data_IF_113801639844
#
_entry.id   IF_113801639844
#
_cell.length_a   1.000
_cell.length_b   1.000
_cell.length_c   1.000
_cell.angle_alpha   90.00
_cell.angle_beta   90.00
_cell.angle_gamma   90.00
#
_symmetry.space_group_name_H-M   'P 1'
#
loop_
_entity.id
_entity.type
_entity.pdbx_description
1 polymer ?
#
# COMPACT_ATOMS: atom_id res chain seq x y z
N UNK A 1 3.39 4.77 -75.27
CA UNK A 1 2.28 3.36 -74.75
C UNK A 1 3.62 2.79 -74.50
N UNK A 2 4.02 2.59 -72.94
CA UNK A 2 3.44 2.02 -71.79
C UNK A 2 4.09 2.52 -70.74
N UNK A 3 3.36 3.33 -69.98
CA UNK A 3 3.99 3.87 -68.63
C UNK A 3 4.10 2.51 -67.41
N UNK A 4 5.30 2.22 -66.94
CA UNK A 4 4.76 1.74 -65.25
C UNK A 4 5.55 2.25 -64.27
N UNK A 5 5.23 3.32 -63.33
CA UNK A 5 5.85 3.20 -61.88
C UNK A 5 5.63 2.21 -61.37
N UNK A 6 7.35 1.77 -60.35
CA UNK A 6 7.39 1.32 -59.36
C UNK A 6 7.95 1.64 -58.02
N UNK A 7 6.26 2.13 -57.69
CA UNK A 7 6.76 2.81 -56.34
C UNK A 7 7.44 1.75 -55.08
N UNK A 8 8.70 1.78 -54.86
CA UNK A 8 9.65 1.26 -53.56
C UNK A 8 8.42 1.57 -52.53
N UNK A 9 8.03 0.13 -52.24
CA UNK A 9 7.34 -0.08 -50.51
C UNK A 9 8.21 -0.18 -49.71
N UNK A 10 8.41 1.07 -49.10
CA UNK A 10 8.77 1.05 -47.41
C UNK A 10 8.06 0.74 -46.80
N UNK A 11 8.61 -0.94 -46.25
CA UNK A 11 8.08 -1.48 -45.26
C UNK A 11 8.36 -1.60 -43.97
N UNK A 12 7.71 -0.57 -43.45
CA UNK A 12 8.04 0.14 -41.86
C UNK A 12 7.05 -1.12 -40.78
N UNK A 13 8.19 -1.90 -40.48
CA UNK A 13 8.11 -3.15 -39.42
C UNK A 13 7.55 -2.24 -38.32
N UNK A 14 6.33 -1.81 -37.90
CA UNK A 14 5.98 -1.66 -36.45
C UNK A 14 6.11 -2.35 -35.60
N UNK A 15 7.40 -2.58 -34.75
CA UNK A 15 7.41 -3.34 -33.26
C UNK A 15 6.06 -2.74 -32.47
N UNK A 16 4.87 -3.53 -32.48
CA UNK A 16 4.04 -3.30 -31.61
C UNK A 16 4.62 -3.64 -30.27
N UNK A 17 5.03 -3.05 -29.86
CA UNK A 17 5.78 -3.47 -28.04
C UNK A 17 4.40 -3.34 -27.37
N UNK A 18 3.63 -4.68 -26.83
CA UNK A 18 2.71 -4.44 -26.07
C UNK A 18 3.16 -4.21 -24.50
N UNK A 19 3.43 -3.36 -24.35
CA UNK A 19 3.46 -2.84 -22.87
C UNK A 19 2.23 -3.45 -21.76
N UNK A 20 2.54 -4.18 -21.36
CA UNK A 20 1.36 -4.70 -20.66
C UNK A 20 0.93 -3.63 -19.32
N UNK A 21 -0.03 -2.83 -19.45
CA UNK A 21 -0.81 -2.13 -18.36
C UNK A 21 -0.78 -3.01 -17.16
N UNK A 22 -0.03 -3.13 -16.33
CA UNK A 22 0.01 -3.23 -14.84
C UNK A 22 -0.94 -2.33 -14.01
N UNK A 23 -2.36 -2.51 -14.37
CA UNK A 23 -3.27 -1.72 -13.59
C UNK A 23 -3.37 -2.32 -12.04
N UNK A 24 -2.64 -0.75 -11.41
CA UNK A 24 -2.61 -0.56 -9.88
C UNK A 24 -3.60 0.23 -9.70
N UNK A 25 -4.49 -1.03 -8.78
CA UNK A 25 -5.72 0.16 -8.04
C UNK A 25 -5.14 0.53 -6.55
N UNK A 26 -5.71 2.18 -6.17
CA UNK A 26 -5.27 1.99 -4.93
C UNK A 26 -6.49 2.73 -4.29
N UNK A 27 -6.98 2.25 -2.93
CA UNK A 27 -8.28 2.65 -2.30
C UNK A 27 -7.64 3.08 -1.26
N UNK A 28 -8.25 4.46 -1.03
CA UNK A 28 -7.84 5.44 0.30
C UNK A 28 -8.74 5.45 1.20
N UNK A 29 -9.10 5.66 2.57
CA UNK A 29 -10.03 5.13 3.67
C UNK A 29 -9.42 6.04 5.21
N UNK A 30 -9.82 6.66 5.60
CA UNK A 30 -9.81 7.60 6.78
C UNK A 30 -10.90 6.56 8.15
N UNK A 31 -10.12 6.44 9.29
CA UNK A 31 -10.91 6.11 10.48
C UNK A 31 -9.72 6.97 11.58
N UNK A 32 -11.14 6.70 13.01
CA UNK A 32 -10.14 7.43 14.46
C UNK A 32 -10.09 6.18 14.99
N UNK A 33 -9.15 6.33 16.14
CA UNK A 33 -8.64 5.56 16.89
C UNK A 33 -8.86 6.18 18.22
N UNK A 34 -9.37 5.87 19.22
CA UNK A 34 -9.24 6.50 21.05
C UNK A 34 -8.15 5.94 21.57
N UNK A 35 -7.77 6.95 21.95
CA UNK A 35 -6.40 6.79 22.62
C UNK A 35 -5.89 6.64 24.51
N UNK A 36 -7.13 6.47 24.56
CA UNK A 36 -7.82 6.07 26.44
C UNK A 36 -7.46 4.36 26.18
N UNK A 37 -7.46 3.72 25.24
CA UNK A 37 -6.77 2.23 25.63
C UNK A 37 -5.60 2.09 24.62
N UNK A 38 -4.93 1.10 24.84
CA UNK A 38 -4.34 0.66 23.82
C UNK A 38 -4.07 0.57 22.58
N UNK A 39 -3.65 1.26 21.84
CA UNK A 39 -4.75 1.38 20.55
C UNK A 39 -4.23 -0.51 19.69
N UNK A 40 -5.04 -1.15 18.92
CA UNK A 40 -4.66 -2.14 18.34
C UNK A 40 -4.83 -2.09 16.94
N UNK A 41 -3.88 -2.61 15.92
CA UNK A 41 -4.18 -2.95 14.81
C UNK A 41 -4.46 -4.11 14.06
N UNK A 42 -5.26 -4.68 13.18
CA UNK A 42 -5.23 -6.31 13.34
C UNK A 42 -4.10 -5.60 11.84
N UNK A 43 -3.41 -7.07 11.62
CA UNK A 43 -2.63 -7.36 10.28
C UNK A 43 -3.23 -8.01 9.10
N UNK A 44 -3.25 -7.84 8.23
CA UNK A 44 -3.01 -8.82 7.56
C UNK A 44 -2.40 -9.82 7.14
N UNK A 45 -2.30 -11.47 7.50
CA UNK A 45 -1.11 -12.14 7.31
C UNK A 45 -0.77 -12.84 6.14
N UNK A 46 -1.32 -12.03 5.33
CA UNK A 46 -1.66 -12.36 3.41
C UNK A 46 -1.19 -11.46 2.78
N UNK A 47 -0.91 -10.10 3.02
CA UNK A 47 -0.49 -8.81 2.77
C UNK A 47 0.94 -8.36 3.64
N UNK A 48 1.81 -7.28 2.41
CA UNK A 48 2.33 -6.57 2.97
C UNK A 48 1.85 -5.46 3.75
N UNK A 49 2.27 -5.37 4.42
CA UNK A 49 1.84 -4.03 5.81
C UNK A 49 2.66 -3.24 5.91
N UNK A 50 3.05 -2.09 5.85
CA UNK A 50 3.46 -0.87 6.28
C UNK A 50 2.98 0.66 7.21
N UNK A 51 3.35 0.54 8.28
CA UNK A 51 2.91 1.73 8.92
C UNK A 51 3.97 2.44 9.37
N UNK A 52 3.29 3.85 9.40
CA UNK A 52 4.44 5.09 9.24
C UNK A 52 3.20 6.19 9.89
N UNK A 53 4.79 7.24 10.56
CA UNK A 53 3.87 8.17 11.14
C UNK A 53 5.07 9.46 10.93
N UNK A 54 4.52 10.26 10.59
CA UNK A 54 4.99 11.70 9.69
C UNK A 54 5.47 11.26 8.63
N UNK A 55 5.15 10.55 7.94
CA UNK A 55 5.93 9.53 6.74
C UNK A 55 7.12 8.75 6.84
N UNK A 56 7.04 8.52 8.50
CA UNK A 56 8.64 7.63 8.78
C UNK A 56 8.11 6.27 9.21
N UNK A 57 8.25 5.16 8.20
CA UNK A 57 8.01 3.69 8.67
C UNK A 57 8.40 3.53 10.08
N UNK A 58 7.56 2.96 11.21
CA UNK A 58 7.82 2.56 11.93
C UNK A 58 8.17 0.99 12.02
N UNK A 59 6.76 0.64 11.11
CA UNK A 59 6.58 -0.80 11.72
C UNK A 59 6.47 -1.62 10.52
N UNK A 60 6.36 -3.08 9.85
CA UNK A 60 6.51 -3.72 8.37
C UNK A 60 5.93 -4.62 8.96
N UNK A 61 5.53 -5.63 8.18
CA UNK A 61 4.80 -7.12 8.27
C UNK A 61 4.52 -7.57 6.92
N UNK A 62 5.42 -8.52 6.44
CA UNK A 62 5.36 -9.42 5.07
C UNK A 62 5.13 -10.46 5.20
N UNK A 63 4.67 -11.29 5.96
CA UNK A 63 4.53 -12.75 6.43
C UNK A 63 5.87 -13.23 6.42
N UNK A 64 7.39 -13.67 6.40
CA UNK A 64 8.31 -13.74 6.08
C UNK A 64 8.88 -13.29 7.16
N UNK A 65 9.41 -11.34 7.30
CA UNK A 65 9.38 -10.82 8.71
C UNK A 65 8.52 -9.94 9.21
N UNK A 66 9.22 -9.23 10.11
CA UNK A 66 8.10 -8.31 11.00
C UNK A 66 9.77 -7.28 11.47
N UNK A 67 9.48 -6.04 11.25
CA UNK A 67 9.91 -5.26 12.18
C UNK A 67 9.30 -4.25 12.98
N UNK A 68 9.77 -3.78 14.11
CA UNK A 68 8.32 -2.75 15.02
C UNK A 68 9.82 -1.88 15.75
N UNK A 69 9.41 -0.59 15.30
CA UNK A 69 10.01 0.42 16.40
C UNK A 69 9.81 1.12 16.55
N UNK A 70 9.64 2.09 17.83
CA UNK A 70 8.40 2.71 18.46
C UNK A 70 7.98 3.86 17.43
N UNK A 71 6.27 4.29 17.35
CA UNK A 71 5.81 4.31 18.39
C UNK A 71 5.40 2.49 18.51
N UNK A 72 5.91 1.34 17.65
CA UNK A 72 5.25 0.19 17.76
C UNK A 72 5.75 -0.18 18.84
N UNK A 73 5.08 -0.67 19.93
CA UNK A 73 5.48 -1.90 20.48
C UNK A 73 5.92 -3.11 20.81
N UNK A 74 4.42 -3.54 19.58
CA UNK A 74 4.42 -5.18 19.45
C UNK A 74 3.66 -5.17 18.09
N UNK A 75 4.28 -6.36 17.48
CA UNK A 75 3.93 -7.19 16.18
C UNK A 75 3.90 -8.24 16.31
N UNK A 76 2.76 -9.20 17.06
CA UNK A 76 2.60 -10.41 16.96
C UNK A 76 0.97 -11.24 17.02
N UNK A 77 0.74 -12.10 16.80
CA UNK A 77 -0.13 -12.69 16.43
C UNK A 77 -0.86 -12.03 15.70
N UNK A 78 -1.03 -11.38 14.77
CA UNK A 78 -1.72 -10.40 13.63
C UNK A 78 -2.22 -9.74 14.20
N UNK A 79 -1.54 -8.95 14.93
CA UNK A 79 -1.43 -7.43 15.53
C UNK A 79 -0.98 -6.86 15.82
N UNK A 80 -0.53 -5.37 15.62
CA UNK A 80 0.18 -4.25 16.13
C UNK A 80 -0.48 -3.55 16.85
N UNK A 81 0.91 -3.16 17.80
CA UNK A 81 -0.13 -2.79 19.28
C UNK A 81 1.12 -1.17 18.97
N UNK A 82 0.40 0.04 19.68
CA UNK A 82 1.17 1.15 19.52
C UNK A 82 0.92 1.78 21.08
N UNK A 83 2.20 2.46 21.55
CA UNK A 83 2.05 3.33 23.41
C UNK A 83 1.69 4.57 23.02
N UNK A 84 1.69 5.58 21.73
CA UNK A 84 2.00 6.86 21.70
C UNK A 84 0.28 7.31 21.22
N UNK A 85 -0.28 8.31 21.16
CA UNK A 85 -1.11 9.07 20.52
C UNK A 85 -0.64 9.33 19.27
N UNK A 86 -1.20 8.74 17.98
CA UNK A 86 0.20 9.74 16.96
C UNK A 86 -0.72 9.28 15.47
N UNK A 87 -1.12 10.06 14.67
CA UNK A 87 -1.86 9.73 13.65
C UNK A 87 -0.49 8.70 12.57
N UNK A 88 -1.44 7.69 12.26
CA UNK A 88 -0.54 6.78 11.70
C UNK A 88 -1.29 6.30 10.02
N UNK A 89 -0.22 5.81 9.33
CA UNK A 89 -0.98 5.62 7.92
C UNK A 89 -0.65 4.45 7.81
N UNK A 90 -1.34 3.37 7.37
CA UNK A 90 -1.05 1.92 7.19
C UNK A 90 -1.09 1.81 5.80
N UNK A 91 -0.33 0.74 4.84
CA UNK A 91 -0.27 0.79 3.60
C UNK A 91 -0.58 -0.47 3.68
N UNK A 92 -1.40 -1.48 2.86
CA UNK A 92 -1.77 -2.71 2.90
C UNK A 92 -1.30 -2.88 1.37
N UNK A 93 -0.27 -3.89 0.80
CA UNK A 93 0.04 -4.16 -0.78
C UNK A 93 -0.67 -5.61 -0.83
N UNK A 94 -1.60 -5.67 -1.10
CA UNK A 94 -1.82 -7.55 -1.47
C UNK A 94 -1.89 -7.84 -3.09
N UNK A 95 -1.08 -8.90 -3.52
CA UNK A 95 -0.90 -9.16 -4.53
C UNK A 95 -2.57 -10.49 -4.90
N UNK A 96 -3.37 -10.07 -6.06
CA UNK A 96 -4.22 -11.08 -6.39
C UNK A 96 -4.25 -12.00 -7.57
N UNK A 97 -4.69 -12.84 -7.55
CA UNK A 97 -4.36 -14.69 -7.85
C UNK A 97 -4.32 -13.91 -9.69
N UNK A 98 -4.65 -12.91 -9.89
CA UNK A 98 -4.10 -12.49 -11.38
C UNK A 98 -2.99 -11.26 -11.66
N UNK A 99 -2.08 -11.85 -10.83
CA UNK A 99 -1.19 -10.87 -10.58
C UNK A 99 -1.18 -8.99 -10.86
N UNK A 100 -2.60 -8.66 -10.64
CA UNK A 100 -2.87 -7.48 -10.19
C UNK A 100 -2.57 -6.98 -8.43
N UNK A 101 -1.46 -6.22 -8.54
CA UNK A 101 -1.53 -5.58 -7.24
C UNK A 101 -2.63 -4.27 -6.64
N UNK A 102 -3.32 -4.47 -5.59
CA UNK A 102 -3.88 -3.33 -4.69
C UNK A 102 -3.06 -2.98 -3.63
N UNK A 103 -3.32 -1.69 -3.61
CA UNK A 103 -2.64 -1.00 -2.54
C UNK A 103 -3.81 -0.26 -2.07
N UNK A 104 -3.66 -0.70 -0.80
CA UNK A 104 -4.88 0.28 0.40
C UNK A 104 -4.01 0.44 1.53
N UNK A 105 -4.44 2.18 1.70
CA UNK A 105 -4.05 3.40 2.31
C UNK A 105 -5.05 3.64 3.40
N UNK A 106 -4.45 3.76 5.02
CA UNK A 106 -5.41 3.98 5.88
C UNK A 106 -4.92 5.06 6.68
N UNK A 107 -5.84 5.94 6.73
CA UNK A 107 -5.58 7.02 7.80
C UNK A 107 -5.95 7.21 8.50
N UNK A 108 -5.04 6.82 10.13
CA UNK A 108 -5.75 6.55 11.27
C UNK A 108 -5.65 8.26 11.97
N UNK A 109 -6.53 8.27 12.60
CA UNK A 109 -6.41 9.55 13.43
C UNK A 109 -6.66 9.46 15.00
N UNK A 110 -5.51 9.57 15.63
CA UNK A 110 -5.46 9.42 17.28
C UNK A 110 -6.73 10.56 17.79
N UNK A 111 -7.25 9.99 18.64
CA UNK A 111 -8.21 10.88 19.41
C UNK A 111 -7.99 11.01 20.43
N UNK A 112 -7.58 11.69 21.29
CA UNK A 112 -7.01 12.25 23.02
C UNK A 112 -8.05 12.06 24.04
N UNK A 113 -7.92 11.57 24.82
CA UNK A 113 -8.94 10.88 25.91
C UNK A 113 -9.40 12.99 26.66
N UNK A 114 -10.55 12.81 26.42
CA UNK A 114 -11.64 13.92 27.27
C UNK A 114 -10.42 14.06 28.70
N UNK A 115 -9.88 15.69 28.75
CA UNK A 115 -9.75 15.46 30.22
C UNK A 115 -11.03 15.82 31.25
N UNK A 116 -11.14 14.40 32.12
CA UNK A 116 -12.44 14.68 32.85
C UNK A 116 -12.49 16.18 33.79
N UNK A 117 -13.30 16.48 33.78
CA UNK A 117 -13.28 18.20 34.78
C UNK A 117 -13.55 17.25 36.35
#
# INVERSE_FOLDING_TARGET
MYRNVMASNCVLSLLLVSAAVVNAEVKERHSSYSCCEIPTFQINKHAETTWSTNDTTFAVSSGASTACRPPCVKLEDGRMTVDECVNITVTVVSTTEKDVATEERIHYYGQPCSKSP
#
